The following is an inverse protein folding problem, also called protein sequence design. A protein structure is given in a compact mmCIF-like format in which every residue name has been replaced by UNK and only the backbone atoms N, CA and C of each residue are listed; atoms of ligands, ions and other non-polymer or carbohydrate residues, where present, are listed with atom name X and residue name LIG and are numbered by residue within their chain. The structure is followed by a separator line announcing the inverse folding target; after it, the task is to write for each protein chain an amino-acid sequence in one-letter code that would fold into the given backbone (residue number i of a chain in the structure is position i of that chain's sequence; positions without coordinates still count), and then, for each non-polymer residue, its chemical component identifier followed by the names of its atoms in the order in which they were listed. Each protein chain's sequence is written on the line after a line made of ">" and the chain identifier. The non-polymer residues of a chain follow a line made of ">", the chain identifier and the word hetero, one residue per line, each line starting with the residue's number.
data_IF_528422027265
#
_entry.id   IF_528422027265
#
_cell.length_a   1.000
_cell.length_b   1.000
_cell.length_c   1.000
_cell.angle_alpha   90.00
_cell.angle_beta   90.00
_cell.angle_gamma   90.00
#
_symmetry.space_group_name_H-M   'P 1'
#
loop_
_entity.id
_entity.type
_entity.pdbx_description
1 polymer ?
#
# COMPACT_ATOMS: atom_id res chain seq x y z
N UNK A 1 -30.32 -28.37 -17.36
CA UNK A 1 -29.88 -28.52 -17.33
C UNK A 1 -29.18 -27.98 -16.93
N UNK A 2 -28.62 -28.24 -16.85
CA UNK A 2 -27.69 -27.70 -16.36
C UNK A 2 -27.48 -26.70 -15.86
N UNK A 3 -27.18 -26.01 -15.78
CA UNK A 3 -27.05 -25.12 -15.24
C UNK A 3 -26.62 -24.83 -14.23
N UNK A 4 -27.71 -25.00 -13.71
CA UNK A 4 -27.88 -24.77 -12.32
C UNK A 4 -26.89 -25.47 -11.96
N UNK A 5 -26.03 -26.48 -11.70
CA UNK A 5 -25.33 -26.59 -10.96
C UNK A 5 -23.97 -25.61 -11.56
N UNK A 6 -23.98 -25.17 -12.55
CA UNK A 6 -22.79 -24.28 -12.64
C UNK A 6 -22.51 -23.11 -11.52
N UNK A 7 -23.61 -22.79 -10.79
CA UNK A 7 -24.01 -21.76 -10.27
C UNK A 7 -23.24 -22.46 -8.72
N UNK A 8 -23.20 -23.52 -8.74
CA UNK A 8 -22.94 -23.88 -7.43
C UNK A 8 -21.33 -23.83 -7.26
N UNK A 9 -21.23 -24.92 -8.02
CA UNK A 9 -19.51 -24.59 -8.51
C UNK A 9 -18.83 -23.48 -8.53
N UNK A 10 -19.80 -22.24 -8.72
CA UNK A 10 -19.54 -21.04 -8.57
C UNK A 10 -19.15 -20.63 -7.55
N UNK A 11 -19.61 -20.64 -6.22
CA UNK A 11 -19.50 -20.56 -5.05
C UNK A 11 -18.41 -20.98 -4.67
N UNK A 12 -18.03 -22.67 -4.89
CA UNK A 12 -17.32 -23.20 -4.32
C UNK A 12 -15.84 -22.68 -5.18
N UNK A 13 -15.53 -22.24 -6.29
CA UNK A 13 -14.74 -21.18 -6.48
C UNK A 13 -14.30 -20.23 -5.32
N UNK A 14 -15.44 -19.65 -5.16
CA UNK A 14 -14.99 -18.14 -4.48
C UNK A 14 -14.32 -18.64 -3.19
N UNK A 15 -14.38 -19.44 -2.42
CA UNK A 15 -14.03 -19.92 -1.47
C UNK A 15 -12.44 -20.56 -1.66
N UNK A 16 -12.68 -21.51 -2.67
CA UNK A 16 -11.12 -21.64 -2.94
C UNK A 16 -10.08 -20.00 -3.35
N UNK A 17 -10.53 -19.44 -4.24
CA UNK A 17 -10.17 -18.34 -4.13
C UNK A 17 -9.42 -17.87 -3.29
N UNK A 18 -10.38 -17.54 -2.07
CA UNK A 18 -9.83 -16.67 -0.90
C UNK A 18 -8.57 -17.16 -0.13
N UNK A 19 -9.37 -18.58 -0.50
CA UNK A 19 -7.75 -19.22 0.13
C UNK A 19 -6.37 -19.13 -0.49
N UNK A 20 -6.33 -19.22 -1.77
CA UNK A 20 -5.58 -19.25 -2.38
C UNK A 20 -4.59 -18.02 -2.54
N UNK A 21 -5.66 -16.83 -2.27
CA UNK A 21 -5.02 -15.38 -2.25
C UNK A 21 -4.20 -14.98 -0.96
N UNK A 22 -3.79 -15.83 -0.27
CA UNK A 22 -3.19 -15.57 0.89
C UNK A 22 -1.81 -15.26 0.26
N UNK A 23 -1.04 -14.00 0.50
CA UNK A 23 -0.21 -13.74 -0.40
C UNK A 23 1.32 -13.76 0.13
N UNK A 24 2.12 -14.25 -0.45
CA UNK A 24 3.67 -14.50 -0.21
C UNK A 24 3.88 -12.75 0.47
N UNK A 25 4.84 -12.24 1.51
CA UNK A 25 4.85 -11.19 1.54
C UNK A 25 6.08 -10.51 0.48
N UNK A 26 6.74 -11.48 0.35
CA UNK A 26 7.87 -10.83 -0.15
C UNK A 26 7.61 -10.44 -1.61
N UNK A 27 6.82 -10.71 -2.51
CA UNK A 27 6.28 -9.88 -3.07
C UNK A 27 6.23 -8.31 -3.08
N UNK A 28 6.72 -8.15 -2.14
CA UNK A 28 6.56 -6.79 -1.54
C UNK A 28 7.94 -6.32 -1.59
N UNK A 29 8.59 -6.95 -1.53
CA UNK A 29 10.04 -6.56 -1.34
C UNK A 29 11.08 -6.45 -2.60
N UNK A 30 10.89 -4.94 -2.74
CA UNK A 30 11.52 -4.24 -3.92
C UNK A 30 10.49 -3.72 -4.94
N UNK A 31 9.52 -3.72 -4.51
CA UNK A 31 8.42 -2.96 -5.24
C UNK A 31 8.26 -1.41 -4.68
N UNK A 32 8.08 -1.09 -5.59
CA UNK A 32 7.45 0.81 -5.75
C UNK A 32 6.06 0.78 -5.60
N UNK A 33 5.35 2.05 -4.70
CA UNK A 33 3.89 2.11 -5.24
C UNK A 33 3.52 3.85 -4.95
N UNK A 34 2.71 3.96 -5.92
CA UNK A 34 2.32 5.28 -5.71
C UNK A 34 0.76 5.37 -5.67
N UNK A 35 0.33 6.28 -4.51
CA UNK A 35 -1.21 6.57 -4.38
C UNK A 35 -1.56 7.82 -4.96
N UNK A 36 -2.21 8.50 -6.05
CA UNK A 36 -2.87 9.40 -6.75
C UNK A 36 -3.78 10.03 -6.01
N UNK A 37 -3.44 11.35 -5.03
CA UNK A 37 -4.12 12.29 -4.70
C UNK A 37 -3.69 13.45 -4.96
N UNK A 38 -5.40 14.40 -5.35
CA UNK A 38 -5.17 16.16 -5.75
C UNK A 38 -4.49 16.59 -5.09
N UNK A 39 -4.24 16.23 -4.01
CA UNK A 39 -3.46 17.76 -3.47
C UNK A 39 -1.12 17.24 -3.49
N UNK A 40 -0.91 15.38 -3.15
CA UNK A 40 -0.32 15.58 -3.25
C UNK A 40 -0.02 13.62 -3.40
N UNK A 41 0.75 13.12 -4.21
CA UNK A 41 1.20 11.33 -4.70
C UNK A 41 1.65 11.22 -3.19
N UNK A 42 1.19 10.06 -2.31
CA UNK A 42 1.71 9.40 -1.98
C UNK A 42 2.29 8.30 -2.31
N UNK A 43 4.04 8.20 -2.02
CA UNK A 43 4.99 7.05 -2.72
C UNK A 43 5.23 6.22 -1.18
N UNK A 44 5.00 4.76 -1.63
CA UNK A 44 5.57 4.14 -0.50
C UNK A 44 6.38 3.20 -1.56
N UNK A 45 7.47 2.54 -0.99
CA UNK A 45 8.58 1.68 -1.64
C UNK A 45 9.34 0.45 -0.25
N UNK A 46 8.74 -0.97 -1.06
CA UNK A 46 10.13 -1.65 -0.01
C UNK A 46 11.00 -1.72 0.01
N UNK A 47 11.67 -2.20 0.87
CA UNK A 47 13.36 -2.01 0.73
C UNK A 47 13.56 -3.63 -0.05
N UNK A 48 14.38 -3.84 -0.69
CA UNK A 48 14.73 -5.14 -1.47
C UNK A 48 14.79 -6.59 -0.47
N UNK A 49 15.45 -5.78 0.54
CA UNK A 49 16.11 -7.13 1.50
C UNK A 49 15.89 -6.81 3.38
N UNK A 50 15.26 -6.02 3.53
CA UNK A 50 15.29 -5.74 4.71
C UNK A 50 13.27 -5.31 4.81
N UNK A 51 13.26 -5.27 6.15
CA UNK A 51 11.34 -5.56 6.34
C UNK A 51 11.20 -3.95 6.35
N UNK A 52 11.71 -3.26 6.12
CA UNK A 52 11.59 -1.83 5.83
C UNK A 52 10.72 -1.00 4.91
N UNK A 53 10.32 -0.04 4.92
CA UNK A 53 9.48 0.91 4.06
C UNK A 53 10.14 2.65 3.93
N UNK A 54 10.03 3.16 3.06
CA UNK A 54 10.25 4.43 2.57
C UNK A 54 9.69 4.83 1.59
N UNK A 55 9.78 6.43 1.61
CA UNK A 55 8.74 6.94 0.36
C UNK A 55 8.56 8.26 0.91
N UNK A 56 7.65 8.67 0.26
CA UNK A 56 7.21 10.40 0.44
C UNK A 56 5.78 10.85 0.06
N UNK A 57 5.56 11.82 0.72
CA UNK A 57 4.36 12.64 0.77
C UNK A 57 4.82 14.36 0.47
N UNK A 58 4.69 15.00 1.36
CA UNK A 58 5.73 16.28 1.29
C UNK A 58 6.90 15.82 1.43
N UNK A 59 6.81 15.31 2.91
CA UNK A 59 8.50 14.86 3.89
C UNK A 59 8.94 13.42 3.17
N UNK A 60 9.93 13.19 3.22
CA UNK A 60 10.34 11.74 2.76
C UNK A 60 10.34 11.00 4.16
N UNK A 61 10.13 9.87 4.24
CA UNK A 61 10.12 9.10 5.03
C UNK A 61 10.18 7.62 5.13
N UNK A 62 10.16 7.19 6.08
CA UNK A 62 11.07 5.45 6.38
C UNK A 62 10.34 5.12 7.69
N UNK A 63 10.23 3.83 7.72
CA UNK A 63 10.19 2.74 8.66
C UNK A 63 9.90 1.60 8.57
N UNK A 64 9.14 0.59 9.60
CA UNK A 64 9.52 -0.84 9.56
C UNK A 64 8.10 -1.24 9.52
N UNK A 65 8.18 -2.76 8.83
CA UNK A 65 7.30 -3.75 8.72
C UNK A 65 7.11 -4.94 8.86
N UNK A 66 5.79 -5.55 9.65
CA UNK A 66 5.92 -6.90 9.47
C UNK A 66 4.67 -7.68 8.82
N UNK A 67 4.94 -8.66 8.11
CA UNK A 67 3.74 -8.99 7.50
C UNK A 67 4.06 -10.92 7.20
N UNK A 68 2.85 -11.11 7.59
CA UNK A 68 2.94 -12.79 7.26
C UNK A 68 1.38 -12.77 6.18
N UNK A 69 1.28 -13.27 5.47
CA UNK A 69 0.19 -14.10 4.80
C UNK A 69 -0.13 -12.42 4.31
N UNK A 70 -1.33 -12.04 4.27
CA UNK A 70 -1.98 -11.26 4.34
C UNK A 70 -1.93 -9.96 5.05
N UNK A 71 -1.56 -10.16 6.23
CA UNK A 71 -1.56 -9.30 7.29
C UNK A 71 -0.19 -8.27 7.12
N UNK A 72 -0.22 -7.45 7.97
CA UNK A 72 0.90 -6.41 7.43
C UNK A 72 0.48 -5.58 8.85
N UNK A 73 1.81 -5.13 9.39
CA UNK A 73 1.96 -3.79 10.08
C UNK A 73 3.00 -2.99 9.89
N UNK A 74 3.18 -1.68 10.04
CA UNK A 74 3.76 -1.08 9.81
C UNK A 74 3.76 -0.23 11.29
N UNK A 75 5.27 0.16 11.70
CA UNK A 75 5.94 1.02 13.07
C UNK A 75 7.33 1.57 12.81
N UNK A 76 7.32 2.56 14.02
CA UNK A 76 8.92 3.23 13.22
C UNK A 76 8.67 4.18 12.66
N UNK A 77 7.74 5.16 12.04
CA UNK A 77 8.13 6.14 11.12
C UNK A 77 8.52 7.12 11.32
N UNK A 78 9.36 7.79 10.99
CA UNK A 78 10.54 8.79 10.75
C UNK A 78 10.19 9.45 9.52
N UNK A 79 10.44 10.94 9.57
CA UNK A 79 10.23 12.13 8.80
C UNK A 79 10.52 13.01 8.39
N UNK A 80 11.37 13.94 7.45
CA UNK A 80 11.86 15.12 7.81
C UNK A 80 10.55 16.12 8.03
N UNK A 81 10.66 17.34 8.33
CA UNK A 81 10.01 18.05 8.83
C UNK A 81 9.98 19.57 7.84
N UNK A 82 9.64 19.17 6.48
CA UNK A 82 9.62 20.29 5.59
C UNK A 82 8.28 20.66 5.54
N UNK A 83 7.78 21.82 5.38
CA UNK A 83 6.23 22.49 5.23
C UNK A 83 6.10 22.58 3.59
N UNK A 84 5.00 21.99 3.11
CA UNK A 84 4.57 22.25 1.62
C UNK A 84 3.00 22.50 1.96
N UNK A 85 2.52 22.72 0.67
CA UNK A 85 1.27 23.51 0.16
C UNK A 85 0.10 22.86 1.79
N UNK A 86 -0.91 23.64 2.35
CA UNK A 86 -1.24 23.00 3.05
C UNK A 86 -2.50 21.76 3.08
N UNK A 87 -2.71 21.43 1.69
CA UNK A 87 -3.75 20.42 1.84
C UNK A 87 -2.75 19.23 1.77
N UNK A 88 -1.97 19.31 1.09
CA UNK A 88 -0.32 18.30 0.69
C UNK A 88 0.09 18.06 2.35
N UNK A 89 0.21 19.00 2.76
CA UNK A 89 0.12 18.59 4.49
C UNK A 89 -0.92 17.64 5.44
N UNK A 90 -2.05 17.88 4.93
CA UNK A 90 -3.33 17.49 5.60
C UNK A 90 -3.49 15.79 4.82
N UNK A 91 -3.18 15.86 4.17
CA UNK A 91 -2.63 14.69 3.73
C UNK A 91 -1.56 13.91 3.91
N UNK A 92 -0.28 14.08 4.21
CA UNK A 92 -0.01 13.91 4.56
C UNK A 92 0.00 13.44 6.30
N UNK A 93 -0.72 14.21 6.86
CA UNK A 93 -0.85 13.82 8.31
C UNK A 93 -1.90 13.03 8.37
N UNK A 94 -2.83 12.32 7.56
CA UNK A 94 -3.66 11.97 7.60
C UNK A 94 -3.11 10.54 6.95
N UNK A 95 -2.08 10.58 6.43
CA UNK A 95 -1.08 9.17 5.89
C UNK A 95 -0.68 8.76 6.72
N UNK A 96 0.03 9.73 7.48
CA UNK A 96 0.77 9.45 8.87
C UNK A 96 0.37 8.61 10.28
N UNK A 97 -1.43 9.03 10.24
CA UNK A 97 -2.27 8.51 10.99
C UNK A 97 -2.94 7.11 10.81
N UNK A 98 -3.09 6.87 9.59
CA UNK A 98 -3.41 5.77 9.11
C UNK A 98 -2.40 4.52 9.25
N UNK A 99 -1.23 4.68 8.70
CA UNK A 99 -0.20 3.53 8.23
C UNK A 99 -0.40 3.14 9.54
N UNK A 100 -0.04 3.51 11.09
CA UNK A 100 -0.19 2.62 12.34
C UNK A 100 -1.12 2.14 12.47
N UNK A 101 -2.63 1.96 11.39
CA UNK A 101 -3.65 1.34 11.89
C UNK A 101 -3.81 0.23 10.57
N UNK A 102 -2.78 0.03 9.58
CA UNK A 102 -2.85 -0.89 8.92
C UNK A 102 -3.07 -2.18 9.09
N UNK A 103 -3.57 -3.38 8.67
CA UNK A 103 -3.34 -4.64 9.76
C UNK A 103 -3.51 -5.27 8.32
N UNK A 104 -4.05 -5.31 6.76
CA UNK A 104 -4.19 -5.94 5.81
C UNK A 104 -3.76 -5.35 4.62
N UNK A 105 -3.52 -5.94 3.72
CA UNK A 105 -2.82 -5.75 2.67
C UNK A 105 -3.45 -7.00 0.99
N UNK A 106 -3.45 -6.23 -0.07
CA UNK A 106 -4.11 -7.52 -1.11
C UNK A 106 -3.08 -6.71 -2.16
N UNK A 107 -2.34 -7.24 -2.72
CA UNK A 107 -1.71 -7.20 -3.94
C UNK A 107 -2.12 -7.85 -5.36
N UNK A 108 -2.76 -7.13 -6.40
CA UNK A 108 -3.35 -8.13 -6.85
C UNK A 108 -3.53 -7.45 -8.21
N UNK A 109 -2.86 -7.67 -8.95
CA UNK A 109 -2.33 -7.10 -10.86
C UNK A 109 -1.80 -5.67 -10.54
N UNK A 110 -0.99 -5.59 -9.28
CA UNK A 110 -0.21 -4.23 -9.36
C UNK A 110 -0.77 -3.12 -8.69
N UNK A 111 -2.18 -3.76 -8.17
CA UNK A 111 -2.55 -2.71 -7.25
C UNK A 111 -2.70 -3.35 -5.95
N UNK A 112 -2.45 -2.47 -4.92
CA UNK A 112 -1.89 -2.62 -3.74
C UNK A 112 -2.88 -1.81 -2.70
N UNK A 113 -3.75 -2.61 -1.74
CA UNK A 113 -5.10 -1.68 -1.01
C UNK A 113 -3.94 -2.21 0.53
N UNK A 114 -3.95 -1.32 1.08
CA UNK A 114 -3.84 -1.17 2.84
C UNK A 114 -4.74 -1.10 3.12
N UNK A 115 -5.62 -1.79 4.15
CA UNK A 115 -6.40 -1.63 4.84
C UNK A 115 -6.69 -1.25 6.27
N UNK A 116 -7.05 -0.63 6.78
CA UNK A 116 -6.75 -0.27 8.37
C UNK A 116 -7.79 -1.04 9.17
N UNK A 117 -7.50 -0.76 10.56
CA UNK A 117 -8.53 -1.22 11.76
C UNK A 117 -9.45 -1.17 11.45
N UNK A 118 -10.20 -0.01 11.18
CA UNK A 118 -11.48 0.46 11.33
C UNK A 118 -11.94 0.31 9.88
N UNK A 119 -11.35 -0.38 8.85
CA UNK A 119 -11.90 -0.89 7.49
C UNK A 119 -11.69 0.32 6.07
N UNK A 120 -10.73 1.38 7.07
CA UNK A 120 -10.45 2.20 5.79
C UNK A 120 -9.42 1.79 4.67
N UNK A 121 -9.05 2.38 3.65
CA UNK A 121 -8.24 1.99 2.61
C UNK A 121 -7.79 2.82 2.46
N UNK A 122 -6.44 3.02 1.64
CA UNK A 122 -5.66 3.32 0.45
C UNK A 122 -5.06 2.56 -0.82
N UNK A 123 -5.45 2.96 -1.84
CA UNK A 123 -5.04 1.73 -2.63
C UNK A 123 -4.09 2.73 -3.58
N UNK A 124 -2.95 1.62 -4.08
CA UNK A 124 -1.49 2.06 -4.51
C UNK A 124 -1.33 1.37 -5.55
N UNK A 125 -0.63 1.88 -6.49
CA UNK A 125 -0.18 1.33 -8.10
C UNK A 125 1.09 0.66 -8.32
N UNK A 126 1.01 0.01 -8.53
CA UNK A 126 3.38 -0.49 -8.52
C UNK A 126 3.45 0.35 -9.98
N UNK A 127 4.56 0.70 -9.69
CA UNK A 127 5.46 1.40 -10.51
C UNK A 127 6.91 0.44 -10.71
N UNK A 128 7.48 0.71 -11.97
CA UNK A 128 8.53 0.28 -11.77
C UNK A 128 9.99 1.40 -11.27
N UNK A 129 9.64 2.31 -11.55
CA UNK A 129 10.56 3.48 -11.24
C UNK A 129 9.24 4.75 -10.61
N UNK A 130 10.16 5.30 -9.72
CA UNK A 130 8.93 5.84 -8.96
C UNK A 130 9.91 7.38 -9.61
N UNK A 131 8.40 8.15 -9.64
CA UNK A 131 8.34 9.78 -9.91
C UNK A 131 9.64 10.52 -9.29
N UNK A 132 10.36 10.99 -10.98
CA UNK A 132 11.41 12.34 -10.11
C UNK A 132 11.31 13.08 -9.51
N UNK A 133 11.34 13.68 -9.03
CA UNK A 133 11.17 14.43 -8.31
C UNK A 133 12.11 15.87 -9.27
N UNK A 134 11.63 16.52 -10.23
CA UNK A 134 12.59 17.11 -10.75
C UNK A 134 12.80 18.56 -9.69
N UNK A 135 13.65 18.81 -9.71
CA UNK A 135 13.68 20.36 -8.66
C UNK A 135 13.40 21.04 -10.16
N UNK A 136 13.25 22.02 -9.62
CA UNK A 136 11.73 22.95 -10.54
C UNK A 136 13.34 23.79 -10.67
N UNK A 137 14.32 23.56 -10.48
CA UNK A 137 15.41 24.31 -10.69
C UNK A 137 15.84 24.48 -11.53
N UNK A 138 15.87 24.15 -11.62
CA UNK A 138 16.22 24.38 -11.95
C UNK A 138 16.41 24.77 -13.04
#
# INVERSE_FOLDING_TARGET
>A
MKFKLLAVGICALALGACYENQQNPDVLKGANFVSENPAVNIVLSFDPTEMRVNGRVVNLYNGAYTADGNNIKFDGFASTMMIGPQDAMVTEQEYFQFMPTVEKYELVDGQLTLIGADGKEIVFIQVEELPVDTPATE
#
